data_IF_955645601060
#
_entry.id   IF_955645601060
#
_cell.length_a   1.000
_cell.length_b   1.000
_cell.length_c   1.000
_cell.angle_alpha   90.00
_cell.angle_beta   90.00
_cell.angle_gamma   90.00
#
_symmetry.space_group_name_H-M   'P 1'
#
loop_
_entity.id
_entity.type
_entity.pdbx_description
1 polymer ?
#
# COMPACT_ATOMS: atom_id res chain seq x y z
N UNK A 1 51.39 -13.04 2.91
CA UNK A 1 52.05 -12.09 3.49
C UNK A 1 51.72 -11.26 4.81
N UNK A 2 51.14 -11.69 5.83
CA UNK A 2 50.66 -10.77 7.23
C UNK A 2 51.67 -11.98 8.30
N UNK A 3 53.09 -11.80 8.33
CA UNK A 3 53.55 -12.86 9.02
C UNK A 3 52.85 -13.36 10.30
N UNK A 4 52.53 -14.56 10.84
CA UNK A 4 52.21 -14.64 12.07
C UNK A 4 52.30 -14.10 13.46
N UNK A 5 51.58 -13.65 13.66
CA UNK A 5 51.74 -13.45 15.19
C UNK A 5 52.42 -11.97 16.26
N UNK A 6 53.32 -10.94 15.31
CA UNK A 6 53.84 -9.91 15.96
C UNK A 6 52.71 -8.95 15.70
N UNK A 7 52.40 -8.83 14.05
CA UNK A 7 51.67 -7.59 13.74
C UNK A 7 50.26 -7.36 14.44
N UNK A 8 49.73 -8.02 14.65
CA UNK A 8 48.13 -8.98 15.27
C UNK A 8 48.29 -8.21 16.20
N UNK A 9 48.91 -8.21 17.34
CA UNK A 9 49.17 -7.81 19.12
C UNK A 9 49.24 -6.27 19.18
N UNK A 10 49.92 -5.64 18.37
CA UNK A 10 49.51 -4.10 18.45
C UNK A 10 48.98 -3.52 17.49
N UNK A 11 47.83 -3.84 16.82
CA UNK A 11 46.56 -3.66 16.58
C UNK A 11 45.61 -3.15 17.63
N UNK A 12 44.86 -1.43 17.88
CA UNK A 12 44.33 -1.33 18.58
C UNK A 12 43.09 -1.68 18.42
N UNK A 13 42.77 -3.19 19.03
CA UNK A 13 41.28 -3.46 18.51
C UNK A 13 40.83 -2.91 19.61
N UNK A 14 39.21 -2.29 18.96
CA UNK A 14 38.66 -1.85 19.73
C UNK A 14 37.64 -2.46 20.95
N UNK A 15 37.79 -2.63 21.72
CA UNK A 15 36.70 -3.67 22.96
C UNK A 15 35.56 -3.07 22.69
N UNK A 16 34.44 -3.67 22.18
CA UNK A 16 32.68 -3.38 21.84
C UNK A 16 32.04 -4.20 23.07
N UNK A 17 31.64 -3.51 24.03
CA UNK A 17 30.70 -4.25 24.53
C UNK A 17 28.93 -3.74 24.59
N UNK A 18 28.38 -4.23 23.62
CA UNK A 18 26.98 -4.83 23.45
C UNK A 18 25.78 -4.13 24.80
N UNK A 19 25.28 -3.38 25.04
CA UNK A 19 24.40 -3.10 26.26
C UNK A 19 22.91 -3.26 25.84
N UNK A 20 22.22 -4.13 26.16
CA UNK A 20 20.66 -4.09 25.87
C UNK A 20 20.05 -3.47 27.12
N UNK A 21 19.42 -2.35 27.12
CA UNK A 21 18.72 -1.69 27.91
C UNK A 21 17.61 -2.13 27.86
N UNK A 22 16.88 -1.92 29.45
CA UNK A 22 15.43 -2.26 29.42
C UNK A 22 14.62 -1.17 29.24
N UNK A 23 13.28 -1.83 28.86
CA UNK A 23 12.01 -0.28 28.60
C UNK A 23 12.02 0.49 30.10
N UNK A 24 12.86 2.09 29.38
CA UNK A 24 12.86 3.09 30.01
C UNK A 24 14.02 3.58 30.44
N UNK A 25 15.46 2.89 30.39
CA UNK A 25 16.96 3.34 30.64
C UNK A 25 16.96 4.21 29.81
N UNK A 26 17.50 5.58 30.77
CA UNK A 26 17.87 7.11 30.20
C UNK A 26 18.97 6.61 29.91
N UNK A 27 19.36 6.70 28.57
CA UNK A 27 20.68 7.05 28.43
C UNK A 27 21.40 8.38 28.15
N UNK A 28 20.82 9.46 28.19
CA UNK A 28 21.75 10.55 28.53
C UNK A 28 22.62 10.65 29.95
N UNK A 29 21.97 9.50 30.90
CA UNK A 29 22.60 9.65 32.07
C UNK A 29 23.74 8.77 31.87
N UNK A 30 23.86 7.56 30.96
CA UNK A 30 24.97 6.90 30.61
C UNK A 30 25.96 7.47 30.01
N UNK A 31 25.42 8.36 28.94
CA UNK A 31 26.89 9.18 28.11
C UNK A 31 27.20 10.41 29.24
N UNK A 32 26.45 10.63 30.22
CA UNK A 32 27.40 11.31 31.40
C UNK A 32 28.17 10.83 32.19
N UNK A 33 27.78 9.39 32.31
CA UNK A 33 28.60 8.64 33.67
C UNK A 33 29.73 7.81 33.02
N UNK A 34 29.12 7.58 31.71
CA UNK A 34 30.57 7.04 30.61
C UNK A 34 31.81 8.44 30.68
N UNK A 35 31.05 9.40 30.07
CA UNK A 35 32.66 10.14 30.04
C UNK A 35 32.82 10.79 31.06
N UNK A 36 32.54 10.67 32.48
CA UNK A 36 33.01 10.56 33.78
C UNK A 36 34.05 9.48 34.38
N UNK A 37 33.90 8.20 33.95
CA UNK A 37 34.39 7.20 34.17
C UNK A 37 35.58 6.47 33.01
N UNK A 38 34.89 6.93 31.79
CA UNK A 38 35.67 5.97 30.32
C UNK A 38 35.75 7.44 29.22
N UNK A 39 36.70 8.68 29.68
CA UNK A 39 36.28 9.71 27.98
C UNK A 39 36.89 9.29 27.22
N UNK A 40 37.81 8.19 27.31
CA UNK A 40 37.89 7.60 25.32
C UNK A 40 36.92 6.43 24.76
N UNK A 41 35.84 6.08 25.79
CA UNK A 41 34.83 5.31 25.53
C UNK A 41 33.90 6.08 24.26
N UNK A 42 33.17 5.83 23.40
CA UNK A 42 32.48 6.13 22.37
C UNK A 42 31.09 5.27 22.61
N UNK A 43 30.06 5.99 23.06
CA UNK A 43 28.62 5.63 23.50
C UNK A 43 27.80 5.51 21.79
N UNK A 44 28.13 4.73 20.73
CA UNK A 44 27.16 4.63 19.73
C UNK A 44 25.56 4.24 19.78
N UNK A 45 24.65 5.48 19.71
CA UNK A 45 23.42 5.19 20.12
C UNK A 45 22.60 5.24 18.58
N UNK A 46 22.75 3.91 18.12
CA UNK A 46 21.84 3.30 16.59
C UNK A 46 20.31 4.28 16.85
N UNK A 47 19.73 4.07 18.08
CA UNK A 47 18.78 4.91 18.09
C UNK A 47 18.48 6.05 17.03
N UNK A 48 19.66 7.06 17.02
CA UNK A 48 19.00 8.20 16.54
C UNK A 48 19.00 7.97 15.25
N UNK A 49 19.32 6.80 14.71
CA UNK A 49 19.64 6.54 13.16
C UNK A 49 18.31 5.47 12.96
N UNK A 50 17.85 4.51 13.54
CA UNK A 50 16.57 4.36 13.34
C UNK A 50 15.60 4.99 13.16
N UNK A 51 15.56 5.99 14.30
CA UNK A 51 14.17 6.97 14.87
C UNK A 51 14.10 7.30 13.19
N UNK A 52 15.01 7.83 12.45
CA UNK A 52 15.29 8.86 10.63
C UNK A 52 14.86 7.69 10.39
N UNK A 53 15.17 6.73 9.79
CA UNK A 53 14.49 5.31 9.19
C UNK A 53 13.54 4.98 9.40
N UNK A 54 12.66 5.32 10.55
CA UNK A 54 11.29 4.98 10.89
C UNK A 54 10.44 6.28 9.94
N UNK A 55 11.03 8.23 10.39
CA UNK A 55 10.39 9.24 10.32
C UNK A 55 10.37 8.51 8.25
N UNK A 56 11.48 8.21 7.73
CA UNK A 56 11.40 8.12 6.31
C UNK A 56 10.47 7.47 5.83
N UNK A 57 10.45 5.82 6.28
CA UNK A 57 9.00 5.12 6.35
C UNK A 57 7.68 5.23 6.51
N UNK A 58 7.63 6.11 7.47
CA UNK A 58 6.27 6.54 8.04
C UNK A 58 5.58 7.79 6.72
N UNK A 59 7.15 8.81 6.72
CA UNK A 59 6.52 9.85 5.10
C UNK A 59 6.04 9.21 3.86
N UNK A 60 6.91 8.33 3.34
CA UNK A 60 6.69 6.80 2.64
C UNK A 60 5.36 6.09 2.54
N UNK A 61 5.45 5.82 4.31
CA UNK A 61 3.73 4.85 3.69
C UNK A 61 2.78 6.38 3.89
N UNK A 62 3.07 7.73 4.21
CA UNK A 62 1.90 8.51 3.84
C UNK A 62 1.74 8.89 2.77
N UNK A 63 2.97 9.27 2.08
CA UNK A 63 2.48 9.08 0.61
C UNK A 63 1.86 8.26 -0.34
N UNK A 64 2.46 6.99 0.31
CA UNK A 64 1.68 5.83 -0.56
C UNK A 64 0.23 5.63 -0.35
N UNK A 65 -0.19 6.13 0.73
CA UNK A 65 -1.69 6.02 1.25
C UNK A 65 -2.43 7.00 0.54
N UNK A 66 -1.93 8.13 0.18
CA UNK A 66 -2.19 9.52 -0.85
C UNK A 66 -2.33 9.04 -1.99
N UNK A 67 -1.46 8.95 -2.71
CA UNK A 67 -1.93 8.01 -3.73
C UNK A 67 -2.76 6.83 -4.01
N UNK A 68 -2.89 5.73 -2.97
CA UNK A 68 -3.90 4.64 -3.02
C UNK A 68 -5.52 5.81 -3.06
N UNK A 69 -5.69 6.74 -2.60
CA UNK A 69 -6.73 7.45 -1.89
C UNK A 69 -7.67 8.26 -3.59
N UNK A 70 -6.27 9.23 -4.46
CA UNK A 70 -5.97 9.78 -6.08
C UNK A 70 -6.42 9.04 -6.40
N UNK A 71 -5.82 7.43 -6.73
CA UNK A 71 -5.59 6.59 -7.51
C UNK A 71 -7.18 6.11 -7.53
N UNK A 72 -8.01 5.64 -6.12
CA UNK A 72 -9.66 5.31 -5.77
C UNK A 72 -10.17 6.45 -6.67
N UNK A 73 -9.78 7.51 -6.03
CA UNK A 73 -10.88 8.68 -6.54
C UNK A 73 -11.16 8.83 -8.16
N UNK A 74 -9.78 8.90 -8.74
CA UNK A 74 -9.75 8.68 -9.86
C UNK A 74 -10.53 8.07 -10.77
N UNK A 75 -10.26 6.37 -10.08
CA UNK A 75 -11.09 5.21 -10.52
C UNK A 75 -13.02 5.32 -10.75
N UNK A 76 -13.42 6.11 -9.42
CA UNK A 76 -14.75 6.29 -9.29
C UNK A 76 -15.44 7.51 -10.25
N UNK A 77 -14.16 8.26 -10.24
CA UNK A 77 -14.75 9.92 -11.44
C UNK A 77 -14.95 8.94 -12.97
N UNK A 78 -13.63 8.07 -13.53
CA UNK A 78 -13.61 6.95 -14.68
C UNK A 78 -14.98 6.75 -14.70
N UNK A 79 -15.55 5.63 -13.73
CA UNK A 79 -16.72 5.33 -13.32
C UNK A 79 -18.12 5.99 -13.91
N UNK A 80 -17.73 7.13 -13.26
CA UNK A 80 -19.25 8.07 -13.07
C UNK A 80 -19.19 8.94 -14.24
N UNK A 81 -17.53 9.19 -15.34
CA UNK A 81 -17.95 9.29 -16.67
C UNK A 81 -18.27 8.22 -17.80
N UNK A 82 -17.69 6.91 -17.57
CA UNK A 82 -18.04 6.38 -18.63
C UNK A 82 -19.69 5.82 -18.58
N UNK A 83 -19.97 5.73 -17.32
CA UNK A 83 -21.94 5.84 -17.21
C UNK A 83 -22.25 6.59 -17.83
N UNK A 84 -22.03 8.14 -17.26
CA UNK A 84 -22.84 8.88 -18.13
C UNK A 84 -23.03 8.76 -19.83
N UNK A 85 -21.22 8.85 -20.30
CA UNK A 85 -21.15 8.76 -21.92
C UNK A 85 -22.46 7.50 -21.96
N UNK A 86 -22.27 6.84 -21.44
CA UNK A 86 -23.11 5.47 -22.02
C UNK A 86 -24.29 5.16 -21.97
N UNK A 87 -24.86 5.87 -20.91
CA UNK A 87 -26.29 6.55 -21.13
C UNK A 87 -26.82 7.72 -22.37
N UNK A 88 -26.08 8.80 -22.24
CA UNK A 88 -26.18 9.58 -23.12
C UNK A 88 -26.36 9.05 -24.91
N UNK A 89 -25.52 7.95 -25.14
CA UNK A 89 -24.87 7.20 -26.40
C UNK A 89 -26.15 6.57 -26.40
N UNK A 90 -26.85 5.67 -25.91
CA UNK A 90 -27.86 4.66 -25.69
C UNK A 90 -29.32 5.82 -25.05
N UNK A 91 -29.09 7.16 -25.21
CA UNK A 91 -30.90 7.95 -24.87
C UNK A 91 -32.02 7.35 -25.41
N UNK A 92 -31.36 7.05 -26.90
CA UNK A 92 -33.26 6.88 -28.01
C UNK A 92 -33.62 5.68 -27.10
N UNK A 93 -32.46 4.84 -27.00
CA UNK A 93 -32.74 2.95 -26.85
C UNK A 93 -33.52 3.27 -25.05
N UNK A 94 -32.94 3.94 -24.26
CA UNK A 94 -33.86 4.36 -22.93
C UNK A 94 -34.91 4.65 -22.88
N UNK A 95 -35.14 6.00 -23.89
CA UNK A 95 -36.42 6.76 -23.97
C UNK A 95 -37.57 5.58 -24.37
N UNK A 96 -37.37 5.12 -25.70
CA UNK A 96 -38.08 3.62 -25.73
C UNK A 96 -38.68 2.79 -24.70
N UNK A 97 -37.50 2.08 -23.84
CA UNK A 97 -37.66 1.07 -22.93
C UNK A 97 -39.18 2.03 -21.93
N UNK A 98 -38.02 3.10 -21.84
CA UNK A 98 -39.55 4.14 -20.57
C UNK A 98 -40.64 4.34 -20.92
N UNK A 99 -40.69 4.49 -22.51
CA UNK A 99 -42.39 4.21 -22.92
C UNK A 99 -43.16 2.96 -22.97
N UNK A 100 -42.16 1.63 -22.83
CA UNK A 100 -42.84 0.32 -22.66
C UNK A 100 -42.72 0.22 -21.18
N UNK A 101 -42.66 1.46 -20.30
CA UNK A 101 -42.73 0.55 -19.07
C UNK A 101 -41.94 0.18 -18.19
N UNK A 102 -40.35 0.01 -19.05
CA UNK A 102 -39.27 -0.32 -17.77
C UNK A 102 -39.17 0.96 -16.92
N UNK A 103 -38.78 -0.16 -15.76
CA UNK A 103 -38.38 0.92 -14.52
C UNK A 103 -37.10 1.29 -14.85
N UNK A 104 -36.89 2.51 -13.71
CA UNK A 104 -35.52 3.06 -13.70
C UNK A 104 -34.57 1.96 -12.87
N UNK A 105 -34.93 1.04 -12.17
CA UNK A 105 -34.22 0.13 -11.30
C UNK A 105 -33.65 -0.84 -12.29
N UNK A 106 -34.57 -1.62 -13.18
CA UNK A 106 -33.55 -2.61 -14.02
C UNK A 106 -32.66 -1.54 -14.91
N UNK A 107 -33.08 -0.34 -16.08
CA UNK A 107 -31.71 0.02 -16.78
C UNK A 107 -30.56 0.24 -15.61
N UNK A 108 -30.68 1.19 -14.65
CA UNK A 108 -29.58 1.04 -13.90
C UNK A 108 -28.95 -0.34 -13.32
N UNK A 109 -29.53 -1.47 -12.73
CA UNK A 109 -29.13 -2.57 -13.03
C UNK A 109 -28.04 -3.12 -13.80
N UNK A 110 -28.70 -3.09 -15.32
CA UNK A 110 -28.28 -3.25 -16.21
C UNK A 110 -26.82 -2.83 -16.60
N UNK A 111 -26.60 -1.01 -16.29
CA UNK A 111 -25.62 -0.47 -16.10
C UNK A 111 -24.56 -1.12 -15.01
N UNK A 112 -25.07 -1.20 -14.29
CA UNK A 112 -24.31 -1.41 -12.84
C UNK A 112 -24.03 -3.02 -12.84
N UNK A 113 -24.26 -3.96 -13.77
CA UNK A 113 -23.75 -4.90 -14.06
C UNK A 113 -22.70 -5.07 -14.69
N UNK A 114 -22.75 -4.83 -16.19
CA UNK A 114 -21.92 -4.50 -16.87
C UNK A 114 -20.55 -3.60 -16.15
N UNK A 115 -20.72 -2.81 -15.29
CA UNK A 115 -19.42 -1.94 -15.01
C UNK A 115 -18.84 -3.10 -13.70
N UNK A 116 -19.61 -3.62 -12.81
CA UNK A 116 -19.18 -4.95 -12.32
C UNK A 116 -18.47 -5.62 -13.21
N UNK A 117 -18.20 -6.21 -14.44
CA UNK A 117 -18.10 -7.00 -14.87
C UNK A 117 -16.45 -6.40 -15.43
N UNK A 118 -16.55 -5.03 -16.35
CA UNK A 118 -15.34 -4.46 -16.35
C UNK A 118 -14.22 -4.05 -15.21
N UNK A 119 -14.85 -3.80 -14.21
CA UNK A 119 -14.05 -3.86 -13.02
C UNK A 119 -13.43 -5.09 -12.31
N UNK A 120 -14.30 -6.11 -12.05
CA UNK A 120 -13.35 -7.11 -11.89
C UNK A 120 -12.61 -7.67 -12.82
N UNK A 121 -12.53 -7.62 -14.23
CA UNK A 121 -12.00 -8.35 -15.30
C UNK A 121 -10.22 -7.12 -14.92
N UNK A 122 -10.30 -5.92 -14.77
CA UNK A 122 -9.75 -4.96 -14.48
C UNK A 122 -9.05 -4.86 -13.53
N UNK A 123 -9.59 -5.14 -12.35
CA UNK A 123 -8.78 -5.54 -11.08
C UNK A 123 -8.14 -6.80 -11.11
N UNK A 124 -8.83 -8.19 -11.84
CA UNK A 124 -7.91 -8.86 -12.09
C UNK A 124 -6.75 -8.74 -12.86
N UNK A 125 -6.97 -8.49 -14.27
CA UNK A 125 -5.50 -8.25 -14.80
C UNK A 125 -4.63 -7.13 -14.02
N UNK A 126 -5.00 -6.06 -13.22
CA UNK A 126 -4.20 -5.12 -12.57
C UNK A 126 -3.59 -6.52 -11.45
N UNK A 127 -4.20 -7.26 -10.90
CA UNK A 127 -3.42 -8.00 -9.93
C UNK A 127 -2.57 -9.02 -10.52
N UNK A 128 -2.59 -9.72 -11.60
CA UNK A 128 -1.87 -10.61 -12.74
C UNK A 128 -0.55 -9.95 -12.90
N UNK A 129 -0.78 -8.29 -13.05
CA UNK A 129 0.73 -7.73 -13.21
C UNK A 129 1.39 -7.35 -12.14
N UNK A 130 0.54 -6.98 -11.15
CA UNK A 130 1.18 -6.54 -9.65
C UNK A 130 1.84 -8.01 -9.04
N UNK A 131 1.43 -9.34 -8.95
CA UNK A 131 1.93 -10.27 -8.15
C UNK A 131 3.31 -10.29 -8.38
N UNK A 132 3.46 -10.39 -10.10
CA UNK A 132 5.27 -10.53 -10.02
C UNK A 132 6.35 -9.80 -10.09
N UNK A 133 5.87 -8.39 -10.07
CA UNK A 133 6.48 -7.77 -9.86
C UNK A 133 6.90 -7.21 -8.12
N UNK A 134 6.04 -7.75 -7.17
CA UNK A 134 5.69 -7.66 -5.79
C UNK A 134 6.57 -9.03 -6.13
N UNK A 135 6.49 -9.97 -6.12
CA UNK A 135 7.62 -10.95 -6.06
C UNK A 135 8.96 -11.07 -6.35
N UNK A 136 9.09 -9.86 -7.50
CA UNK A 136 10.73 -9.99 -7.99
C UNK A 136 11.26 -8.82 -6.75
N UNK A 137 10.25 -7.72 -6.59
CA UNK A 137 10.91 -6.95 -5.59
C UNK A 137 11.17 -7.93 -4.20
N UNK A 138 10.29 -8.09 -3.95
CA UNK A 138 10.65 -8.88 -2.47
C UNK A 138 11.85 -10.23 -2.86
N UNK A 139 12.60 -11.17 -3.81
CA UNK A 139 13.38 -11.44 -4.21
C UNK A 139 14.43 -11.01 -4.34
N UNK A 140 14.56 -9.89 -4.50
CA UNK A 140 15.85 -8.91 -4.58
C UNK A 140 15.96 -8.24 -2.98
N UNK A 141 15.21 -8.20 -2.40
CA UNK A 141 14.97 -7.76 -1.03
C UNK A 141 15.68 -9.24 -0.28
N UNK A 142 15.84 -10.28 -0.82
CA UNK A 142 16.01 -11.19 0.03
C UNK A 142 17.47 -11.54 -0.24
N UNK A 143 17.67 -10.84 -1.51
CA UNK A 143 19.16 -10.79 -1.99
C UNK A 143 20.11 -9.95 -1.29
N UNK A 144 19.78 -8.91 -1.07
CA UNK A 144 20.12 -7.69 -0.65
C UNK A 144 19.90 -7.55 0.97
N UNK A 145 19.91 -9.19 1.74
CA UNK A 145 19.58 -9.41 3.12
C UNK A 145 18.73 -8.69 3.68
N UNK A 146 17.14 -7.74 3.17
CA UNK A 146 16.39 -7.08 3.83
C UNK A 146 15.25 -8.08 4.71
N UNK A 147 15.28 -8.11 6.28
CA UNK A 147 14.01 -8.75 7.09
C UNK A 147 13.17 -8.65 5.65
N UNK A 148 12.51 -9.28 4.96
CA UNK A 148 10.97 -9.44 4.83
C UNK A 148 10.07 -9.76 5.76
N UNK A 149 8.84 -9.30 6.68
CA UNK A 149 8.52 -9.55 7.66
C UNK A 149 7.24 -10.80 6.94
N UNK A 150 7.81 -11.70 8.22
CA UNK A 150 6.57 -12.96 7.97
C UNK A 150 5.07 -12.87 7.66
N UNK A 151 4.75 -11.82 7.47
CA UNK A 151 3.41 -10.73 7.56
C UNK A 151 3.21 -11.12 6.11
N UNK A 152 3.95 -11.20 5.16
CA UNK A 152 3.71 -10.89 3.49
C UNK A 152 3.56 -12.18 3.44
N UNK A 153 3.63 -13.50 4.11
CA UNK A 153 3.40 -14.94 3.63
C UNK A 153 2.06 -15.45 4.64
N UNK A 154 1.76 -14.13 5.78
CA UNK A 154 0.57 -14.48 6.33
C UNK A 154 -0.74 -15.28 5.81
N UNK A 155 -1.59 -15.85 6.51
CA UNK A 155 -2.86 -16.21 5.08
C UNK A 155 -3.99 -15.11 5.28
N UNK A 156 -3.86 -14.11 5.98
CA UNK A 156 -4.35 -12.97 6.65
C UNK A 156 -4.19 -11.74 5.25
N UNK A 157 -2.90 -12.13 4.84
CA UNK A 157 -1.90 -10.52 3.97
C UNK A 157 -2.68 -11.40 2.59
N UNK A 158 -2.68 -12.68 2.45
CA UNK A 158 -2.94 -13.32 0.99
C UNK A 158 -4.81 -13.28 0.98
N UNK A 159 -5.25 -13.39 1.94
CA UNK A 159 -7.05 -13.06 1.74
C UNK A 159 -7.08 -11.47 1.30
N UNK A 160 -6.65 -10.60 2.07
CA UNK A 160 -6.66 -9.54 1.71
C UNK A 160 -6.37 -9.11 0.16
N UNK A 161 -5.32 -9.66 -0.13
CA UNK A 161 -5.11 -8.81 -1.48
C UNK A 161 -5.87 -9.96 -2.57
N UNK A 162 -6.46 -11.32 -2.70
CA UNK A 162 -7.85 -12.00 -3.13
C UNK A 162 -8.58 -10.99 -2.68
N UNK A 163 -9.22 -10.46 -2.02
CA UNK A 163 -10.43 -9.73 -1.73
C UNK A 163 -10.45 -7.93 -2.54
N UNK A 164 -9.17 -7.73 -2.82
CA UNK A 164 -9.11 -6.85 -3.71
C UNK A 164 -9.84 -6.26 -4.99
N UNK A 165 -10.30 -7.03 -5.81
CA UNK A 165 -10.76 -7.35 -6.96
C UNK A 165 -12.77 -7.51 -6.22
N UNK A 166 -12.59 -8.01 -5.64
CA UNK A 166 -14.17 -8.17 -5.50
C UNK A 166 -14.73 -6.75 -4.59
N UNK A 167 -13.70 -6.20 -4.09
CA UNK A 167 -13.45 -4.67 -3.37
C UNK A 167 -14.13 -3.81 -4.54
N UNK A 168 -13.27 -3.70 -5.24
CA UNK A 168 -13.31 -2.48 -6.39
C UNK A 168 -14.29 -2.85 -7.27
N UNK A 169 -14.84 -4.40 -7.60
CA UNK A 169 -15.81 -4.40 -8.58
C UNK A 169 -17.26 -4.00 -8.17
N UNK A 170 -17.15 -4.19 -6.61
CA UNK A 170 -18.69 -3.70 -5.93
C UNK A 170 -18.73 -2.23 -5.71
N UNK A 171 -17.27 -1.35 -5.45
CA UNK A 171 -17.46 0.02 -5.39
C UNK A 171 -17.91 0.46 -6.92
N UNK A 172 -17.36 -0.01 -7.92
CA UNK A 172 -17.63 0.34 -9.20
C UNK A 172 -19.40 0.04 -9.31
N UNK A 173 -19.78 -0.96 -9.13
CA UNK A 173 -21.15 -1.28 -9.55
C UNK A 173 -22.04 -0.49 -8.86
N UNK A 174 -21.65 0.03 -7.39
CA UNK A 174 -22.58 1.02 -5.98
C UNK A 174 -22.50 2.21 -7.26
N UNK A 175 -21.24 3.14 -7.63
CA UNK A 175 -21.01 4.27 -8.00
C UNK A 175 -21.89 4.00 -9.56
N UNK A 176 -21.59 2.91 -10.03
CA UNK A 176 -22.23 3.28 -11.49
C UNK A 176 -24.34 3.36 -11.14
N UNK A 177 -24.72 2.12 -10.71
CA UNK A 177 -25.74 2.65 -9.96
C UNK A 177 -26.69 3.65 -9.37
N UNK A 178 -25.91 3.98 -8.40
CA UNK A 178 -25.94 5.70 -7.89
C UNK A 178 -26.08 6.70 -8.98
N UNK A 179 -25.04 6.82 -9.72
CA UNK A 179 -24.94 7.50 -11.08
C UNK A 179 -26.21 7.68 -12.07
N UNK A 180 -26.79 6.14 -12.18
CA UNK A 180 -27.49 5.98 -13.45
C UNK A 180 -28.88 6.43 -12.87
N UNK A 181 -29.22 6.09 -11.65
CA UNK A 181 -30.30 6.76 -10.83
C UNK A 181 -30.38 7.86 -10.82
N UNK A 182 -29.25 8.75 -10.37
CA UNK A 182 -29.17 10.27 -10.22
C UNK A 182 -29.43 10.92 -11.47
N UNK A 183 -29.14 10.58 -12.84
CA UNK A 183 -28.95 10.90 -14.16
C UNK A 183 -30.43 10.67 -14.44
N UNK A 184 -31.06 9.76 -14.63
CA UNK A 184 -32.79 9.59 -14.76
C UNK A 184 -34.06 10.06 -13.85
N UNK A 185 -33.35 10.62 -12.93
CA UNK A 185 -33.96 11.51 -11.74
C UNK A 185 -34.20 13.00 -12.20
N UNK A 186 -33.48 13.32 -13.18
CA UNK A 186 -32.89 14.86 -13.82
C UNK A 186 -33.44 14.64 -15.57
N UNK A 187 -34.05 13.87 -15.63
CA UNK A 187 -34.13 13.79 -17.16
C UNK A 187 -35.90 13.49 -17.42
N UNK A 188 -36.57 13.24 -16.27
CA UNK A 188 -37.63 13.13 -16.03
C UNK A 188 -38.37 14.68 -14.99
#
# INVERSE_FOLDING_TARGET
WLGPDEVVSELPIPRIIEITPETGFNFDMLERRLGEIAPEAVLDDHRIWIERIADVAFSVELALTALIIVLFGATMLSVVFATRSGLSIHRTIIELLHLIGAQDSYIAGQFARHNLRLAFFGALIGLLIALPISGLIAWLGLRAGWPIPSLVFSPLFIGIIIAIPFVVAGVAQMTAKRTVLRVLRRML
#
